data_IF_350305463352
#
_entry.id   IF_350305463352
#
_cell.length_a   1.000
_cell.length_b   1.000
_cell.length_c   1.000
_cell.angle_alpha   90.00
_cell.angle_beta   90.00
_cell.angle_gamma   90.00
#
_symmetry.space_group_name_H-M   'P 1'
#
loop_
_entity.id
_entity.type
_entity.pdbx_description
1 polymer ?
#
# COMPACT_ATOMS: atom_id res chain seq x y z
N UNK A 1 23.17 -2.04 32.58
CA UNK A 1 24.00 -1.38 32.00
C UNK A 1 23.32 -0.36 30.84
N UNK A 2 23.13 1.18 31.10
CA UNK A 2 22.49 1.91 30.51
C UNK A 2 23.10 2.30 29.19
N UNK A 3 22.06 1.61 27.80
CA UNK A 3 22.35 1.55 26.41
C UNK A 3 22.59 3.65 26.67
N UNK A 4 24.02 3.46 26.39
CA UNK A 4 24.31 4.67 25.27
C UNK A 4 23.61 4.76 24.26
N UNK A 5 22.73 6.13 24.27
CA UNK A 5 21.81 6.88 23.34
C UNK A 5 22.81 7.74 22.00
N UNK A 6 22.95 6.69 21.31
CA UNK A 6 24.03 7.48 20.34
C UNK A 6 22.56 8.39 19.32
N UNK A 7 22.65 9.45 19.88
CA UNK A 7 22.06 10.48 18.59
C UNK A 7 22.19 10.29 17.38
N UNK A 8 21.84 9.33 16.10
CA UNK A 8 22.14 9.18 15.34
C UNK A 8 21.56 10.24 14.55
N UNK A 9 22.04 11.83 14.11
CA UNK A 9 21.41 12.38 13.51
C UNK A 9 20.96 12.38 12.13
N UNK A 10 19.63 12.72 12.53
CA UNK A 10 18.29 12.75 11.81
C UNK A 10 18.09 13.97 11.20
N UNK A 11 18.22 13.92 9.95
CA UNK A 11 17.93 15.18 9.06
C UNK A 11 16.26 14.85 8.24
N UNK A 12 15.40 15.90 8.80
CA UNK A 12 14.15 15.51 8.47
C UNK A 12 13.87 15.63 6.58
N UNK A 13 13.13 14.71 6.23
CA UNK A 13 12.62 14.57 4.81
C UNK A 13 14.07 13.89 3.94
N UNK A 14 15.48 13.59 4.53
CA UNK A 14 16.56 12.92 4.25
C UNK A 14 16.51 10.99 4.10
N UNK A 15 14.98 10.72 4.88
CA UNK A 15 15.04 9.26 4.89
C UNK A 15 15.23 8.45 3.89
N UNK A 16 15.63 7.33 3.40
CA UNK A 16 15.46 6.81 2.58
C UNK A 16 13.81 6.18 2.87
N UNK A 17 12.89 6.72 1.66
CA UNK A 17 11.67 6.06 1.38
C UNK A 17 11.14 4.99 0.47
N UNK A 18 12.47 4.35 -0.05
CA UNK A 18 12.28 3.33 -1.44
C UNK A 18 11.27 2.15 -1.24
N UNK A 19 11.05 1.67 -0.48
CA UNK A 19 10.53 0.60 0.59
C UNK A 19 9.01 1.38 0.84
N UNK A 20 8.93 2.24 1.03
CA UNK A 20 7.11 2.97 1.09
C UNK A 20 6.82 3.41 -0.21
N UNK A 21 7.44 3.87 -1.33
CA UNK A 21 7.31 4.01 -2.41
C UNK A 21 6.68 3.17 -3.16
N UNK A 22 7.47 1.84 -3.07
CA UNK A 22 7.27 0.34 -3.39
C UNK A 22 5.68 -0.05 -2.96
N UNK A 23 6.18 -0.12 -1.72
CA UNK A 23 4.43 -0.47 -0.99
C UNK A 23 3.42 0.26 -1.37
N UNK A 24 3.55 1.57 -1.63
CA UNK A 24 2.52 1.93 -2.20
C UNK A 24 2.13 1.85 -3.80
N UNK A 25 3.02 1.90 -4.44
CA UNK A 25 2.76 1.17 -5.59
C UNK A 25 2.09 -0.42 -5.95
N UNK A 26 2.47 -1.10 -4.73
CA UNK A 26 1.69 -2.01 -5.08
C UNK A 26 0.37 -2.13 -4.15
N UNK A 27 0.13 -1.13 -3.26
CA UNK A 27 -1.47 -0.99 -2.65
C UNK A 27 -2.45 -0.57 -4.02
N UNK A 28 -1.58 0.33 -4.62
CA UNK A 28 -2.46 0.94 -5.59
C UNK A 28 -2.82 -0.06 -6.50
N UNK A 29 -2.13 -1.21 -6.98
CA UNK A 29 -2.52 -2.51 -8.03
C UNK A 29 -3.21 -2.90 -7.12
N UNK A 30 -3.13 -3.51 -5.89
CA UNK A 30 -3.94 -4.33 -5.12
C UNK A 30 -5.60 -4.02 -5.43
N UNK A 31 -5.84 -1.99 -4.91
CA UNK A 31 -6.91 -1.79 -4.48
C UNK A 31 -7.87 -1.61 -6.24
N UNK A 32 -7.09 -1.37 -7.11
CA UNK A 32 -7.30 -1.19 -8.49
C UNK A 32 -7.64 -3.02 -8.89
N UNK A 33 -7.19 -3.55 -8.98
CA UNK A 33 -7.68 -5.05 -9.03
C UNK A 33 -8.59 -5.33 -8.27
N UNK A 34 -9.07 -5.42 -6.66
CA UNK A 34 -9.73 -5.32 -6.02
C UNK A 34 -11.10 -4.55 -6.45
N UNK A 35 -11.36 -3.14 -6.89
CA UNK A 35 -11.83 -2.76 -7.30
C UNK A 35 -12.80 -3.43 -8.91
N UNK A 36 -12.18 -3.46 -9.46
CA UNK A 36 -12.00 -4.58 -10.99
C UNK A 36 -13.03 -5.76 -10.30
N UNK A 37 -12.59 -6.79 -9.85
CA UNK A 37 -13.15 -7.78 -9.16
C UNK A 37 -14.51 -7.54 -8.66
N UNK A 38 -14.58 -6.51 -8.00
CA UNK A 38 -15.98 -6.21 -7.21
C UNK A 38 -16.96 -5.90 -8.24
N UNK A 39 -16.81 -5.08 -9.29
CA UNK A 39 -17.32 -4.79 -10.68
C UNK A 39 -17.73 -5.92 -11.54
N UNK A 40 -17.13 -6.97 -11.66
CA UNK A 40 -17.40 -7.70 -12.39
C UNK A 40 -18.05 -9.08 -11.82
N UNK A 41 -17.83 -8.72 -10.62
CA UNK A 41 -18.91 -9.66 -9.85
C UNK A 41 -20.43 -9.09 -9.55
N UNK A 42 -20.56 -7.91 -9.59
CA UNK A 42 -21.76 -7.09 -9.50
C UNK A 42 -22.35 -7.38 -10.83
N UNK A 43 -21.60 -7.13 -12.23
CA UNK A 43 -22.09 -7.35 -13.82
C UNK A 43 -22.54 -9.13 -13.98
N UNK A 44 -21.72 -9.61 -13.11
CA UNK A 44 -22.45 -11.12 -12.91
C UNK A 44 -23.48 -11.61 -12.58
N UNK A 45 -23.70 -11.21 -11.10
CA UNK A 45 -24.86 -11.19 -10.46
C UNK A 45 -26.13 -10.73 -11.10
N UNK A 46 -26.01 -9.26 -11.63
CA UNK A 46 -27.10 -8.92 -12.65
C UNK A 46 -27.55 -9.64 -13.89
N UNK A 47 -26.37 -10.60 -14.38
CA UNK A 47 -26.54 -11.16 -15.53
C UNK A 47 -27.07 -12.55 -14.81
N UNK A 48 -26.50 -13.18 -14.18
CA UNK A 48 -27.11 -14.75 -13.75
C UNK A 48 -28.66 -14.28 -12.84
N UNK A 49 -28.75 -13.12 -12.29
CA UNK A 49 -30.01 -12.94 -11.37
C UNK A 49 -30.84 -11.99 -11.64
N UNK A 50 -30.44 -11.32 -12.40
CA UNK A 50 -31.86 -10.16 -12.70
C UNK A 50 -32.62 -11.52 -13.87
#
# INVERSE_FOLDING_TARGET
MASHHEVTDYEPGKMDITEHKKTFDGFIKMVTWSSIVSIVILIFMALVNA
#
